data_IF_699105533536
#
_entry.id   IF_699105533536
#
_cell.length_a   1.000
_cell.length_b   1.000
_cell.length_c   1.000
_cell.angle_alpha   90.00
_cell.angle_beta   90.00
_cell.angle_gamma   90.00
#
_symmetry.space_group_name_H-M   'P 1'
#
loop_
_entity.id
_entity.type
_entity.pdbx_description
1 polymer ?
#
# COMPACT_ATOMS: atom_id res chain seq x y z
N UNK A 1 -1.30 9.56 -32.29
CA UNK A 1 -0.59 9.29 -31.70
C UNK A 1 -0.98 7.57 -31.51
N UNK A 2 -0.30 6.88 -32.36
CA UNK A 2 -0.41 5.77 -32.21
C UNK A 2 0.40 5.12 -30.72
N UNK A 3 -0.03 4.83 -29.69
CA UNK A 3 0.11 4.13 -28.39
C UNK A 3 0.58 2.79 -28.64
N UNK A 4 1.77 2.38 -29.01
CA UNK A 4 2.13 0.57 -29.20
C UNK A 4 1.59 -0.27 -27.95
N UNK A 5 0.70 -0.85 -27.94
CA UNK A 5 0.33 -1.95 -26.89
C UNK A 5 1.50 -2.78 -25.97
N UNK A 6 2.36 -2.76 -27.21
CA UNK A 6 3.48 -3.53 -26.24
C UNK A 6 4.35 -2.12 -25.50
N UNK A 7 3.86 -1.07 -25.56
CA UNK A 7 4.75 -0.10 -24.64
C UNK A 7 3.65 0.05 -23.51
N UNK A 8 2.93 -0.06 -23.53
CA UNK A 8 1.59 0.14 -22.46
C UNK A 8 1.70 -1.10 -21.56
N UNK A 9 2.00 -2.18 -21.86
CA UNK A 9 2.22 -3.32 -21.69
C UNK A 9 3.13 -3.76 -20.83
N UNK A 10 4.39 -3.43 -21.00
CA UNK A 10 5.42 -3.17 -20.18
C UNK A 10 5.49 -2.64 -19.73
N UNK A 11 5.30 -1.02 -19.65
CA UNK A 11 5.13 0.05 -18.40
C UNK A 11 4.28 -0.51 -17.88
N UNK A 12 3.12 -0.95 -17.84
CA UNK A 12 1.94 -1.40 -16.95
C UNK A 12 2.75 -2.65 -16.04
N UNK A 13 3.60 -3.54 -16.70
CA UNK A 13 4.38 -4.53 -16.11
C UNK A 13 5.18 -4.17 -14.85
N UNK A 14 6.25 -3.35 -15.84
CA UNK A 14 7.26 -2.41 -14.78
C UNK A 14 6.67 -2.09 -13.56
N UNK A 15 5.24 -1.60 -13.72
CA UNK A 15 4.56 -0.30 -12.12
C UNK A 15 4.40 -1.94 -11.40
N UNK A 16 3.86 -2.94 -11.70
CA UNK A 16 3.54 -3.78 -11.16
C UNK A 16 4.49 -4.39 -10.28
N UNK A 17 5.72 -4.85 -10.80
CA UNK A 17 6.92 -5.52 -10.44
C UNK A 17 7.06 -4.59 -9.60
N UNK A 18 7.40 -3.51 -9.75
CA UNK A 18 7.60 -2.40 -8.66
C UNK A 18 7.22 -2.19 -7.33
N UNK A 19 5.72 -2.00 -7.97
CA UNK A 19 4.54 -2.18 -6.31
C UNK A 19 4.82 -3.28 -6.01
N UNK A 20 4.77 -4.98 -6.60
CA UNK A 20 5.26 -6.44 -5.82
C UNK A 20 5.61 -5.57 -5.19
N UNK A 21 6.98 -5.55 -5.51
CA UNK A 21 8.61 -5.64 -4.60
C UNK A 21 8.35 -4.89 -3.66
N UNK A 22 7.85 -3.86 -3.71
CA UNK A 22 7.38 -2.82 -2.55
C UNK A 22 6.56 -3.17 -1.93
N UNK A 23 5.43 -3.58 -1.61
CA UNK A 23 4.73 -4.55 -1.11
C UNK A 23 5.24 -6.27 -0.44
N UNK A 24 6.34 -6.67 -1.27
CA UNK A 24 6.65 -7.67 -0.57
C UNK A 24 7.82 -7.44 0.60
N UNK A 25 8.51 -6.17 0.84
CA UNK A 25 9.10 -5.60 1.46
C UNK A 25 8.44 -5.17 2.89
N UNK A 26 6.97 -4.47 2.86
CA UNK A 26 6.47 -4.65 3.85
C UNK A 26 5.91 -5.52 4.11
N UNK A 27 5.40 -6.74 3.56
CA UNK A 27 5.24 -7.97 3.94
C UNK A 27 6.47 -8.57 5.02
N UNK A 28 7.32 -8.01 4.22
CA UNK A 28 8.65 -8.83 5.67
C UNK A 28 8.56 -7.92 6.64
N UNK A 29 8.17 -6.62 6.61
CA UNK A 29 8.46 -5.58 7.58
C UNK A 29 7.07 -6.38 8.71
N UNK A 30 5.95 -6.46 8.10
CA UNK A 30 4.78 -7.72 9.04
C UNK A 30 4.98 -8.74 9.31
N UNK A 31 6.08 -9.75 8.73
CA UNK A 31 6.04 -10.71 9.68
C UNK A 31 6.14 -11.49 11.02
N UNK A 32 6.41 -10.38 11.98
CA UNK A 32 6.38 -10.65 12.94
C UNK A 32 4.88 -10.52 13.65
N UNK A 33 3.85 -10.15 13.28
CA UNK A 33 2.55 -10.47 13.64
C UNK A 33 2.00 -11.70 13.18
N UNK A 34 2.69 -12.47 12.72
CA UNK A 34 2.85 -13.62 11.72
C UNK A 34 2.57 -14.82 13.21
N UNK A 35 4.05 -14.21 14.04
CA UNK A 35 3.89 -15.24 15.86
C UNK A 35 2.49 -15.58 15.91
N UNK A 36 1.49 -14.07 15.84
CA UNK A 36 -0.01 -14.30 16.34
C UNK A 36 -0.82 -15.64 15.13
N UNK A 37 -0.98 -16.55 16.02
CA UNK A 37 -1.96 -17.30 15.19
C UNK A 37 -3.46 -17.18 15.03
N UNK A 38 -3.66 -15.79 15.44
CA UNK A 38 -4.93 -14.93 15.02
C UNK A 38 -4.79 -14.11 13.46
N UNK A 39 -3.68 -13.78 13.56
CA UNK A 39 -3.44 -13.19 11.91
C UNK A 39 -3.20 -14.46 10.68
N UNK A 40 -2.90 -15.81 11.76
CA UNK A 40 -2.62 -17.06 10.67
C UNK A 40 -4.09 -17.11 10.35
N UNK A 41 -4.63 -17.47 11.22
CA UNK A 41 -6.50 -17.67 10.79
C UNK A 41 -6.66 -17.09 9.67
N UNK A 42 -6.86 -15.90 9.99
CA UNK A 42 -7.17 -15.00 8.58
C UNK A 42 -6.48 -15.23 6.98
N UNK A 43 -5.60 -15.71 7.12
CA UNK A 43 -4.74 -15.85 5.99
C UNK A 43 -4.70 -17.27 5.37
N UNK A 44 -5.21 -18.42 6.51
CA UNK A 44 -5.93 -19.34 6.17
C UNK A 44 -6.94 -19.63 6.11
N UNK A 45 -7.85 -18.61 5.79
CA UNK A 45 -9.36 -18.46 5.65
C UNK A 45 -9.58 -17.96 4.12
N UNK A 46 -8.26 -16.97 3.48
CA UNK A 46 -8.46 -16.70 2.66
C UNK A 46 -8.12 -17.71 1.33
N UNK A 47 -8.47 -18.01 -0.13
CA UNK A 47 -7.43 -18.58 -0.92
C UNK A 47 -5.90 -18.23 -1.01
N UNK A 48 -5.64 -19.06 -1.39
CA UNK A 48 -5.80 -21.01 -1.69
C UNK A 48 -5.92 -21.71 -0.32
N UNK A 49 -5.97 -21.24 0.78
CA UNK A 49 -6.26 -21.90 1.94
C UNK A 49 -4.93 -22.66 2.66
N UNK A 50 -3.87 -22.24 2.34
CA UNK A 50 -2.61 -22.42 2.81
C UNK A 50 -2.11 -20.60 3.34
N UNK A 51 -1.86 -20.56 4.62
CA UNK A 51 -1.07 -19.27 5.68
C UNK A 51 -0.43 -18.67 4.89
N UNK A 52 0.54 -19.29 4.27
CA UNK A 52 1.75 -18.68 3.92
C UNK A 52 1.69 -18.25 2.56
N UNK A 53 0.93 -18.97 1.82
CA UNK A 53 0.62 -18.25 0.19
C UNK A 53 -0.65 -17.57 0.09
N UNK A 54 -1.29 -17.59 0.92
CA UNK A 54 -2.24 -16.50 1.38
C UNK A 54 -1.88 -15.47 1.88
N UNK A 55 -0.64 -15.02 2.84
CA UNK A 55 0.08 -14.17 3.26
C UNK A 55 0.88 -13.12 2.04
N UNK A 56 1.87 -13.89 1.15
CA UNK A 56 2.08 -13.39 0.32
C UNK A 56 1.62 -12.79 -0.94
N UNK A 57 0.57 -13.45 -1.24
CA UNK A 57 -0.33 -13.33 -2.47
C UNK A 57 -0.98 -11.54 -1.98
N UNK A 58 -1.92 -11.77 -0.47
CA UNK A 58 -2.93 -11.02 -0.34
C UNK A 58 -2.21 -9.29 0.05
N UNK A 59 -0.91 -10.12 0.83
CA UNK A 59 -0.06 -8.75 1.21
C UNK A 59 0.05 -7.41 0.63
N UNK A 60 0.86 -7.99 -0.93
CA UNK A 60 1.31 -6.51 -1.43
C UNK A 60 -0.04 -6.21 -2.22
N UNK A 61 -1.00 -6.70 -2.45
CA UNK A 61 -2.02 -5.56 -3.16
C UNK A 61 -2.17 -4.30 -2.60
N UNK A 62 -2.48 -4.26 -1.62
CA UNK A 62 -2.49 -2.42 -0.68
C UNK A 62 -1.38 -1.86 -1.04
N UNK A 63 -0.13 -2.34 -0.85
CA UNK A 63 0.98 -1.47 -1.44
C UNK A 63 0.87 -1.04 -3.27
N UNK A 64 0.40 -2.10 -4.21
CA UNK A 64 -0.32 -1.41 -5.58
C UNK A 64 -0.66 -0.20 -5.28
N UNK A 65 -1.57 0.10 -4.23
CA UNK A 65 -2.19 1.17 -4.86
C UNK A 65 -1.85 2.39 -4.38
N UNK A 66 -0.62 2.80 -3.37
CA UNK A 66 -0.13 3.67 -3.40
C UNK A 66 1.36 3.74 -4.23
N UNK A 67 2.31 2.42 -4.55
CA UNK A 67 2.39 3.01 -5.77
C UNK A 67 2.47 3.19 -6.69
N UNK A 68 1.04 2.87 -7.47
CA UNK A 68 0.43 4.31 -8.62
C UNK A 68 0.60 5.27 -8.50
N UNK A 69 0.23 5.82 -7.49
CA UNK A 69 0.54 7.28 -6.81
C UNK A 69 1.60 7.71 -6.61
N UNK A 70 2.80 6.83 -5.99
CA UNK A 70 4.47 6.98 -5.67
C UNK A 70 4.60 7.51 -7.49
N UNK A 71 3.95 6.66 -8.30
CA UNK A 71 4.40 6.31 -9.94
C UNK A 71 4.24 7.84 -10.71
N UNK A 72 2.86 8.26 -9.83
CA UNK A 72 2.55 9.56 -10.89
C UNK A 72 3.56 10.83 -10.21
N UNK A 73 4.27 10.38 -9.08
CA UNK A 73 4.97 12.09 -8.09
C UNK A 73 6.23 11.57 -8.86
N UNK A 74 6.49 10.53 -8.91
CA UNK A 74 8.42 10.76 -9.32
C UNK A 74 8.61 10.87 -10.63
N UNK A 75 7.72 10.75 -11.96
CA UNK A 75 8.56 11.00 -12.66
C UNK A 75 8.66 13.18 -13.38
N UNK A 76 7.67 13.37 -12.45
CA UNK A 76 7.56 15.06 -12.16
C UNK A 76 8.71 15.72 -11.18
N UNK A 77 9.03 15.16 -10.27
CA UNK A 77 10.31 15.83 -9.45
C UNK A 77 11.59 15.42 -10.26
N UNK A 78 11.92 15.28 -11.52
CA UNK A 78 12.49 14.74 -12.48
C UNK A 78 12.56 16.13 -13.06
N UNK A 79 11.47 16.60 -13.46
CA UNK A 79 11.71 17.77 -14.54
C UNK A 79 12.14 19.06 -13.72
N UNK A 80 12.77 19.59 -13.89
CA UNK A 80 13.72 21.02 -12.90
C UNK A 80 12.55 22.28 -12.91
N UNK A 81 11.54 22.36 -12.15
CA UNK A 81 10.76 23.62 -12.01
C UNK A 81 11.29 24.29 -11.30
N UNK A 82 10.83 26.06 -11.57
CA UNK A 82 10.59 26.64 -10.31
C UNK A 82 10.28 26.17 -9.68
N UNK A 83 10.97 26.80 -8.30
CA UNK A 83 10.23 26.54 -6.81
C UNK A 83 9.33 26.83 -6.29
N UNK A 84 8.45 27.66 -7.08
CA UNK A 84 7.12 28.15 -6.93
C UNK A 84 6.23 27.48 -7.57
N UNK A 85 6.63 26.43 -8.59
CA UNK A 85 5.60 25.97 -9.61
C UNK A 85 5.27 24.59 -9.61
N UNK A 86 5.17 24.01 -8.49
CA UNK A 86 4.63 22.13 -8.07
C UNK A 86 3.54 22.26 -9.37
N UNK A 87 3.95 21.15 -9.82
CA UNK A 87 3.15 20.29 -10.98
C UNK A 87 2.12 19.79 -10.31
N UNK A 88 0.85 19.97 -11.21
CA UNK A 88 -0.34 19.30 -10.99
C UNK A 88 -0.51 17.89 -10.50
N UNK A 89 0.55 17.39 -10.98
CA UNK A 89 0.51 15.91 -11.46
C UNK A 89 1.22 15.69 -10.03
N UNK A 90 2.41 16.42 -9.36
CA UNK A 90 2.78 16.42 -8.26
C UNK A 90 2.11 16.21 -6.76
N UNK A 91 0.77 17.78 -6.92
CA UNK A 91 0.03 17.55 -6.15
C UNK A 91 -1.04 17.02 -5.88
N UNK A 92 -1.16 16.35 -7.13
CA UNK A 92 -2.51 14.95 -7.56
C UNK A 92 -1.94 13.67 -7.03
N UNK A 93 -0.53 13.55 -6.89
CA UNK A 93 -0.13 11.83 -6.42
C UNK A 93 0.06 12.29 -5.02
N UNK A 94 0.54 13.69 -4.43
CA UNK A 94 0.21 13.52 -2.83
C UNK A 94 -1.06 13.33 -2.42
N UNK A 95 -1.63 14.32 -2.97
CA UNK A 95 -3.61 14.19 -2.24
C UNK A 95 -4.05 12.84 -2.41
N UNK A 96 -3.84 11.86 -3.97
CA UNK A 96 -3.87 10.45 -3.60
C UNK A 96 -3.73 9.81 -2.93
N UNK A 97 -2.48 9.93 -2.40
CA UNK A 97 -1.53 8.78 -1.10
C UNK A 97 -2.74 9.66 0.14
N UNK A 98 -2.93 10.74 0.62
CA UNK A 98 -3.84 11.00 1.56
C UNK A 98 -4.98 10.41 1.83
N UNK A 99 -5.64 10.39 0.64
CA UNK A 99 -6.95 10.19 0.15
C UNK A 99 -7.04 8.76 0.20
N UNK A 100 -6.24 8.35 -0.27
CA UNK A 100 -5.94 6.58 -0.40
C UNK A 100 -5.80 5.86 1.41
N UNK A 101 -4.71 6.88 1.54
CA UNK A 101 -4.81 6.45 3.49
C UNK A 101 -5.94 6.57 4.30
N UNK A 102 -6.66 7.54 4.24
CA UNK A 102 -7.34 8.20 4.90
C UNK A 102 -8.76 7.45 4.61
N UNK A 103 -8.98 6.78 3.66
CA UNK A 103 -10.25 5.61 2.85
C UNK A 103 -9.67 4.36 3.38
N UNK A 104 -8.86 4.31 4.03
CA UNK A 104 -7.91 3.01 3.74
C UNK A 104 -7.91 2.72 5.69
N UNK A 105 -7.81 3.81 5.91
CA UNK A 105 -8.09 3.62 7.77
C UNK A 105 -9.14 3.19 8.25
N UNK A 106 -10.20 3.12 7.22
CA UNK A 106 -11.90 2.60 7.59
C UNK A 106 -12.07 1.74 6.67
N UNK A 107 -11.58 1.50 5.70
CA UNK A 107 -11.58 0.58 4.93
C UNK A 107 -11.09 -0.66 5.58
N UNK A 108 -10.15 -1.46 5.10
CA UNK A 108 -9.35 -1.97 6.16
C UNK A 108 -9.98 -3.13 7.55
N UNK A 109 -10.56 -1.43 8.34
CA UNK A 109 -10.96 -2.60 9.71
C UNK A 109 -12.50 -3.09 9.61
N UNK A 110 -13.31 -2.38 8.67
CA UNK A 110 -14.60 -3.10 8.09
C UNK A 110 -15.03 -3.96 7.42
N UNK A 111 -13.73 -4.05 6.41
CA UNK A 111 -13.23 -5.20 5.95
C UNK A 111 -13.12 -6.04 6.43
N UNK A 112 -12.17 -6.39 7.40
CA UNK A 112 -11.72 -7.31 8.23
C UNK A 112 -12.53 -7.99 9.47
N UNK A 113 -13.04 -6.58 9.64
CA UNK A 113 -14.28 -7.08 11.39
C UNK A 113 -15.67 -7.78 10.61
N UNK A 114 -15.96 -7.10 9.85
CA UNK A 114 -17.39 -7.64 9.06
C UNK A 114 -17.41 -8.08 8.18
N UNK A 115 -16.71 -7.36 6.72
CA UNK A 115 -17.71 -7.69 5.46
C UNK A 115 -16.90 -9.85 4.89
N UNK A 116 -15.67 -9.99 5.43
CA UNK A 116 -15.04 -11.05 5.32
C UNK A 116 -16.05 -11.91 6.26
N UNK A 117 -15.99 -11.88 7.23
CA UNK A 117 -17.01 -12.70 8.01
C UNK A 117 -18.19 -12.95 7.72
N UNK A 118 -19.15 -12.49 7.47
CA UNK A 118 -20.14 -12.25 6.66
C UNK A 118 -20.05 -13.13 4.86
N UNK A 119 -18.74 -12.71 4.49
CA UNK A 119 -18.84 -13.94 2.96
C UNK A 119 -18.60 -14.97 3.52
N UNK A 120 -18.03 -15.66 5.03
CA UNK A 120 -18.10 -16.66 4.69
C UNK A 120 -16.71 -16.69 5.17
N UNK A 121 -15.61 -15.71 5.32
CA UNK A 121 -14.47 -15.86 5.56
C UNK A 121 -13.86 -15.65 6.95
N UNK A 122 -14.65 -16.48 8.29
CA UNK A 122 -14.51 -15.90 9.27
C UNK A 122 -13.30 -16.37 9.90
N UNK A 123 -12.12 -15.88 10.76
CA UNK A 123 -11.27 -16.01 10.74
C UNK A 123 -11.01 -15.57 12.56
N UNK A 124 -12.05 -15.40 12.94
CA UNK A 124 -12.24 -15.27 14.26
C UNK A 124 -13.64 -15.39 14.84
N UNK A 125 -14.12 -16.74 14.76
CA UNK A 125 -15.87 -16.90 14.86
C UNK A 125 -16.15 -16.95 15.98
N UNK A 126 -14.97 -17.26 17.30
CA UNK A 126 -15.65 -17.01 19.02
C UNK A 126 -14.76 -15.94 19.43
N UNK A 127 -14.59 -15.06 18.93
CA UNK A 127 -13.30 -14.28 19.79
C UNK A 127 -13.37 -12.64 18.79
N UNK A 128 -14.82 -12.15 18.44
CA UNK A 128 -14.49 -10.56 18.20
C UNK A 128 -14.67 -9.89 19.27
N UNK A 129 -13.19 -9.98 20.38
CA UNK A 129 -12.91 -9.76 21.54
C UNK A 129 -12.34 -7.85 21.18
N UNK A 130 -12.53 -7.48 22.04
CA UNK A 130 -11.67 -5.94 22.14
C UNK A 130 -10.54 -6.00 21.17
N UNK A 131 -9.80 -7.48 22.29
CA UNK A 131 -8.20 -7.74 21.61
C UNK A 131 -8.35 -7.89 19.87
N UNK A 132 -8.80 -8.18 19.62
CA UNK A 132 -9.30 -8.61 18.19
C UNK A 132 -9.49 -7.14 17.62
N UNK A 133 -10.21 -6.43 18.02
CA UNK A 133 -10.37 -4.99 17.36
C UNK A 133 -9.35 -4.33 17.89
N UNK A 134 -8.28 -4.54 18.85
CA UNK A 134 -7.06 -3.61 19.07
C UNK A 134 -6.08 -4.44 18.16
N UNK A 135 -6.24 -5.57 17.69
CA UNK A 135 -4.91 -6.47 16.76
C UNK A 135 -5.02 -5.78 15.10
N UNK A 136 -6.63 -5.65 14.90
CA UNK A 136 -6.97 -4.86 13.38
C UNK A 136 -6.47 -3.90 13.27
N UNK A 137 -7.01 -2.84 14.63
CA UNK A 137 -6.41 -1.52 14.15
C UNK A 137 -5.38 -0.99 14.36
N UNK A 138 -4.50 -1.44 15.07
CA UNK A 138 -3.66 -1.20 15.83
C UNK A 138 -2.58 -1.88 14.24
N UNK A 139 -3.22 -3.04 13.65
CA UNK A 139 -2.37 -3.84 12.52
C UNK A 139 -2.49 -2.95 11.20
N UNK A 140 -3.68 -2.53 11.34
CA UNK A 140 -4.25 -1.33 10.06
C UNK A 140 -3.13 0.53 10.09
N UNK A 141 -2.91 0.41 11.45
CA UNK A 141 -2.14 1.62 11.13
C UNK A 141 -0.48 1.55 11.49
N UNK A 142 -0.07 0.16 11.66
CA UNK A 142 1.02 -0.12 11.52
C UNK A 142 0.90 -0.31 9.89
N UNK A 143 0.77 -0.76 9.57
CA UNK A 143 0.56 -1.28 8.04
C UNK A 143 0.60 -0.33 6.87
N UNK A 144 -0.26 0.82 7.45
CA UNK A 144 -0.26 1.88 6.62
C UNK A 144 0.47 3.26 7.24
N UNK A 145 1.38 3.27 8.13
CA UNK A 145 2.55 3.95 8.61
C UNK A 145 3.56 3.60 7.57
N UNK A 146 3.83 1.94 7.51
CA UNK A 146 4.91 1.46 7.10
C UNK A 146 4.80 1.59 5.79
N UNK A 147 3.54 1.51 4.92
CA UNK A 147 4.17 2.15 3.50
C UNK A 147 3.70 3.90 3.11
N UNK A 148 2.90 4.31 4.26
CA UNK A 148 3.19 5.48 3.47
C UNK A 148 4.34 6.63 4.00
N UNK A 149 4.67 6.27 5.28
CA UNK A 149 6.21 7.22 6.01
C UNK A 149 6.91 7.62 5.19
N UNK A 150 7.84 5.88 4.79
CA UNK A 150 8.47 6.13 3.43
C UNK A 150 8.48 6.45 2.07
N UNK A 151 7.82 6.41 1.75
CA UNK A 151 7.10 6.99 0.46
C UNK A 151 6.97 8.67 0.75
N UNK A 152 6.50 9.40 1.98
CA UNK A 152 6.38 10.37 2.41
C UNK A 152 7.81 11.35 2.18
N UNK A 153 8.58 10.61 2.96
CA UNK A 153 9.98 11.13 3.33
C UNK A 153 10.45 10.59 1.93
N UNK A 154 10.33 9.95 0.81
CA UNK A 154 11.24 9.94 -0.20
C UNK A 154 10.47 10.74 -1.46
N UNK A 155 8.90 11.28 -1.11
CA UNK A 155 8.55 12.63 -2.04
C UNK A 155 9.44 14.08 -1.57
N UNK A 156 9.56 13.90 -0.29
CA UNK A 156 10.08 15.02 0.12
C UNK A 156 11.64 14.93 0.15
N UNK A 157 12.50 14.01 -0.29
CA UNK A 157 13.69 14.64 -0.45
C UNK A 157 13.86 13.85 -2.03
N UNK A 158 13.10 13.57 -2.91
CA UNK A 158 12.72 13.95 -4.17
C UNK A 158 12.38 15.19 -4.74
N UNK A 159 11.49 15.89 -3.98
CA UNK A 159 11.48 17.47 -3.97
C UNK A 159 12.36 18.29 -3.95
N UNK A 160 12.92 18.06 -2.89
CA UNK A 160 14.53 18.48 -1.82
C UNK A 160 15.47 18.77 -3.08
N UNK A 161 15.58 17.59 -3.74
CA UNK A 161 16.05 17.40 -5.02
C UNK A 161 16.42 18.69 -6.51
N UNK A 162 15.10 18.84 -6.17
CA UNK A 162 14.81 20.11 -7.47
C UNK A 162 15.11 21.61 -6.98
N UNK A 163 14.94 21.79 -5.32
CA UNK A 163 15.61 22.92 -4.30
C UNK A 163 17.33 23.08 -5.03
N UNK A 164 17.26 22.13 -4.49
CA UNK A 164 18.72 22.02 -4.42
C UNK A 164 19.75 21.64 -5.92
N UNK A 165 19.59 21.75 -6.36
CA UNK A 165 19.63 21.31 -8.26
C UNK A 165 19.56 22.99 -9.00
N UNK A 166 19.30 23.54 -8.10
CA UNK A 166 19.46 25.58 -8.99
C UNK A 166 20.77 26.13 -8.81
N UNK A 167 21.61 24.93 -9.26
CA UNK A 167 22.78 25.47 -9.44
C UNK A 167 23.28 25.16 -10.91
#
# INVERSE_FOLDING_TARGET
MDIDALYVLSTALHFAVLGGLYGLLIALLWSPFLLSGRLRRLFESLPPGDWRMSYVLWMPLPAMVWAFFLGIVLPVSRVARPPTEASILYVAGLDGILVATAISVLLWPILLLYVLPVRGFDWAPEEYTPTTVTLVVGGTVWYLLMLVVPMYVFVLFAGFGDVMSGT
#
